data_IF_321426604040
#
_entry.id   IF_321426604040
#
_cell.length_a   1.000
_cell.length_b   1.000
_cell.length_c   1.000
_cell.angle_alpha   90.00
_cell.angle_beta   90.00
_cell.angle_gamma   90.00
#
_symmetry.space_group_name_H-M   'P 1'
#
loop_
_entity.id
_entity.type
_entity.pdbx_description
1 polymer ?
#
# COMPACT_ATOMS: atom_id res chain seq x y z
N UNK A 1 0.57 5.15 3.43
CA UNK A 1 1.12 5.78 2.49
C UNK A 1 0.13 6.16 1.89
N UNK A 2 -0.02 7.62 1.25
CA UNK A 2 -1.27 7.48 0.35
C UNK A 2 -0.84 7.43 -1.29
N UNK A 3 -1.80 6.81 -1.64
CA UNK A 3 -1.36 6.51 -2.93
C UNK A 3 -2.68 7.50 -4.12
N UNK A 4 -2.21 8.21 -5.26
CA UNK A 4 -0.67 8.15 -6.16
C UNK A 4 0.05 8.85 -5.14
N UNK A 5 -0.01 9.89 -4.21
CA UNK A 5 1.25 11.06 -4.04
C UNK A 5 2.00 10.63 -3.12
N UNK A 6 2.36 9.38 -2.60
CA UNK A 6 3.19 9.03 -1.84
C UNK A 6 3.49 9.24 -0.51
N UNK A 7 2.57 10.09 -0.13
CA UNK A 7 2.53 11.01 1.25
C UNK A 7 1.95 10.03 2.09
N UNK A 8 3.36 10.52 3.32
CA UNK A 8 2.60 9.48 4.55
C UNK A 8 2.42 10.36 5.62
N UNK A 9 1.33 10.33 6.94
CA UNK A 9 1.20 10.83 7.89
C UNK A 9 2.23 11.00 8.91
N UNK A 10 2.47 11.71 9.38
CA UNK A 10 3.18 12.21 10.40
C UNK A 10 2.62 11.32 11.97
N UNK A 11 4.02 10.99 12.77
CA UNK A 11 3.35 10.53 13.63
C UNK A 11 2.03 11.27 14.65
N UNK A 12 2.26 12.37 14.89
CA UNK A 12 1.37 13.24 15.49
C UNK A 12 0.34 13.55 14.30
N UNK A 13 -0.33 13.55 13.46
CA UNK A 13 -1.42 13.34 12.81
C UNK A 13 -2.11 11.94 12.88
N UNK A 14 -1.32 11.00 13.02
CA UNK A 14 -1.75 9.94 13.00
C UNK A 14 -2.31 9.49 14.64
N UNK A 15 -1.98 10.23 15.64
CA UNK A 15 -2.17 9.95 17.10
C UNK A 15 -3.57 11.16 17.20
N UNK A 16 -3.30 12.10 16.36
CA UNK A 16 -4.76 12.85 16.46
C UNK A 16 -5.68 12.61 15.67
N UNK A 17 -5.58 11.92 14.98
CA UNK A 17 -6.68 11.13 13.89
C UNK A 17 -7.45 10.15 15.05
N UNK A 18 -6.01 9.05 15.81
CA UNK A 18 -7.04 8.50 16.93
C UNK A 18 -7.59 9.21 17.54
N UNK A 19 -6.98 10.28 18.40
CA UNK A 19 -8.51 11.02 19.25
C UNK A 19 -9.40 11.43 18.49
N UNK A 20 -9.28 11.93 17.70
CA UNK A 20 -10.53 12.30 16.85
C UNK A 20 -11.08 11.51 16.62
N UNK A 21 -11.28 10.64 16.47
CA UNK A 21 -11.72 8.93 16.38
C UNK A 21 -12.02 8.68 17.35
N UNK A 22 -12.06 8.59 18.43
CA UNK A 22 -12.00 8.13 19.84
C UNK A 22 -13.45 9.31 19.97
N UNK A 23 -12.86 10.54 19.87
CA UNK A 23 -13.92 11.54 20.47
C UNK A 23 -15.21 11.84 19.83
N UNK A 24 -15.16 11.50 18.14
CA UNK A 24 -16.47 11.83 17.54
C UNK A 24 -17.15 10.56 17.25
N UNK A 25 -16.17 9.53 17.57
CA UNK A 25 -16.68 8.12 17.53
C UNK A 25 -17.00 7.37 15.64
N UNK A 26 -16.21 7.72 14.90
CA UNK A 26 -15.97 7.42 13.61
C UNK A 26 -14.80 6.09 13.84
N UNK A 27 -14.98 5.01 12.79
CA UNK A 27 -14.17 4.08 12.68
C UNK A 27 -13.45 4.87 11.84
N UNK A 28 -11.74 4.69 11.53
CA UNK A 28 -10.65 5.00 10.46
C UNK A 28 -10.78 3.72 9.49
N UNK A 29 -11.20 3.64 8.45
CA UNK A 29 -10.39 2.06 7.54
C UNK A 29 -9.07 3.03 6.90
N UNK A 30 -7.69 2.39 7.31
CA UNK A 30 -6.24 2.42 7.16
C UNK A 30 -6.26 0.85 5.86
N UNK A 31 -6.13 1.48 4.52
CA UNK A 31 -5.70 0.97 3.35
C UNK A 31 -4.37 0.91 3.31
N UNK A 32 -3.79 -0.06 3.33
CA UNK A 32 -1.97 -0.54 3.38
C UNK A 32 -1.65 -1.50 2.51
N UNK A 33 -1.84 -1.49 0.98
CA UNK A 33 -1.72 -2.48 0.34
C UNK A 33 0.11 -1.91 -0.58
N UNK A 34 0.34 -1.05 0.03
CA UNK A 34 2.02 -0.94 -0.22
C UNK A 34 3.24 -0.95 1.20
N UNK A 35 2.74 -1.23 1.92
CA UNK A 35 3.41 -1.47 3.60
C UNK A 35 4.87 -2.14 3.14
N UNK A 36 4.74 -3.21 2.27
CA UNK A 36 6.20 -4.08 2.58
C UNK A 36 7.32 -3.43 1.64
N UNK A 37 6.85 -2.19 0.77
CA UNK A 37 7.63 -1.56 -0.03
C UNK A 37 8.11 -0.49 0.60
N UNK A 38 9.04 -0.44 1.68
CA UNK A 38 9.69 0.45 2.26
C UNK A 38 11.31 0.11 2.22
N UNK A 39 12.09 1.44 2.07
CA UNK A 39 12.94 1.23 0.49
C UNK A 39 14.09 2.33 1.43
N UNK A 40 13.74 3.66 2.33
CA UNK A 40 14.36 4.11 3.81
C UNK A 40 13.51 4.22 4.56
N UNK A 41 14.56 4.44 5.89
CA UNK A 41 13.85 4.83 7.23
C UNK A 41 13.24 3.60 7.87
N UNK A 42 12.75 3.97 8.96
CA UNK A 42 11.99 3.06 9.79
C UNK A 42 10.30 3.00 8.95
N UNK A 43 10.02 1.32 8.74
CA UNK A 43 9.22 1.40 8.67
C UNK A 43 8.06 1.59 9.57
N UNK A 44 7.12 2.32 9.23
CA UNK A 44 6.29 2.92 10.29
C UNK A 44 4.76 2.07 10.31
N UNK A 45 4.92 1.54 11.62
CA UNK A 45 4.22 0.70 12.39
C UNK A 45 2.42 1.18 11.44
N UNK A 46 1.01 0.50 11.26
CA UNK A 46 -0.09 0.70 11.20
C UNK A 46 -0.94 1.65 12.20
N UNK A 47 -1.32 2.60 11.85
CA UNK A 47 -2.65 2.85 12.89
C UNK A 47 -3.25 1.83 13.68
N UNK A 48 -3.37 0.83 13.30
CA UNK A 48 -4.29 -0.56 13.50
C UNK A 48 -3.47 -0.75 14.86
N UNK A 49 -1.91 -1.02 15.02
CA UNK A 49 -1.26 -1.32 15.83
C UNK A 49 -1.43 -0.71 17.26
N UNK A 50 -1.51 0.97 17.20
CA UNK A 50 -1.71 1.73 18.54
C UNK A 50 -3.72 1.70 18.86
N UNK A 51 -4.31 0.70 18.24
CA UNK A 51 -5.90 1.46 18.06
C UNK A 51 -6.10 0.25 19.44
N UNK A 52 -6.10 0.84 20.66
CA UNK A 52 -6.49 0.22 21.66
C UNK A 52 -8.37 0.32 22.21
N UNK A 53 -9.08 0.99 21.12
CA UNK A 53 -10.23 1.84 21.14
C UNK A 53 -11.45 0.63 20.40
N UNK A 54 -10.56 -0.06 18.94
CA UNK A 54 -11.06 -0.71 18.30
C UNK A 54 -11.89 -0.25 16.82
N UNK A 55 -11.06 1.05 16.87
CA UNK A 55 -11.82 2.09 15.99
C UNK A 55 -11.09 2.18 14.66
N UNK A 56 -10.09 1.45 14.51
CA UNK A 56 -9.17 1.54 13.08
C UNK A 56 -9.47 -0.07 12.53
N UNK A 57 -10.01 -0.10 11.08
CA UNK A 57 -10.13 -0.97 10.58
C UNK A 57 -8.79 -1.19 9.54
N UNK A 58 -8.24 -2.32 9.47
CA UNK A 58 -6.70 -2.24 8.58
C UNK A 58 -7.32 -3.04 7.17
N UNK A 59 -6.89 -2.87 6.09
CA UNK A 59 -7.20 -3.61 5.20
C UNK A 59 -5.44 -3.83 4.51
N UNK A 60 -4.90 -4.87 4.67
CA UNK A 60 -3.70 -5.62 3.99
C UNK A 60 -3.92 -5.92 2.91
N UNK A 61 -2.61 -6.42 2.10
CA UNK A 61 -2.58 -7.06 1.02
C UNK A 61 -1.53 -8.52 1.50
N UNK A 62 -1.68 -9.39 0.86
CA UNK A 62 -0.84 -10.33 1.17
C UNK A 62 0.16 -11.12 -0.20
N UNK A 63 1.39 -11.19 -0.16
CA UNK A 63 1.86 -11.53 -1.60
C UNK A 63 1.99 -10.48 -2.89
N UNK A 64 1.57 -9.48 -2.70
CA UNK A 64 1.71 -8.57 -3.95
C UNK A 64 2.89 -8.09 -4.50
N UNK A 65 4.29 -8.39 -3.49
CA UNK A 65 5.50 -8.68 -4.00
C UNK A 65 6.06 -9.87 -4.37
N UNK A 66 5.43 -10.52 -4.45
CA UNK A 66 5.77 -12.07 -4.55
C UNK A 66 5.58 -12.69 -6.13
N UNK A 67 3.93 -11.94 -6.52
CA UNK A 67 3.14 -12.92 -7.77
C UNK A 67 1.99 -12.06 -7.89
N UNK A 68 2.40 -10.88 -9.41
CA UNK A 68 1.15 -10.21 -9.89
C UNK A 68 -0.42 -10.64 -9.66
N UNK A 69 -0.24 -12.21 -9.79
CA UNK A 69 -1.58 -12.75 -9.63
C UNK A 69 -1.85 -13.45 -8.08
N UNK A 70 -1.38 -12.86 -7.50
CA UNK A 70 -1.70 -13.23 -5.79
C UNK A 70 -2.37 -12.44 -4.96
N UNK A 71 -3.57 -12.13 -5.31
CA UNK A 71 -4.62 -11.25 -4.89
C UNK A 71 -5.33 -11.53 -3.58
N UNK A 72 -4.68 -11.74 -2.59
CA UNK A 72 -4.85 -12.42 -1.16
C UNK A 72 -5.07 -10.94 -0.76
N UNK A 73 -5.79 -10.68 0.57
CA UNK A 73 -6.17 -9.40 1.47
C UNK A 73 -6.34 -10.38 2.26
N UNK A 74 -5.94 -9.16 3.82
CA UNK A 74 -6.66 -9.63 4.73
C UNK A 74 -7.36 -8.59 5.63
N UNK A 75 -8.08 -8.49 6.67
CA UNK A 75 -8.95 -7.60 7.33
C UNK A 75 -8.58 -7.99 8.46
N UNK A 76 -7.73 -6.61 9.57
CA UNK A 76 -7.96 -6.74 10.91
C UNK A 76 -8.52 -5.55 11.70
N UNK A 77 -9.57 -5.95 12.31
CA UNK A 77 -11.00 -5.20 13.01
C UNK A 77 -11.31 -5.93 14.35
N UNK A 78 -12.26 -4.89 15.14
CA UNK A 78 -12.74 -5.64 16.13
C UNK A 78 -13.88 -7.09 15.66
N UNK A 79 -13.92 -7.97 16.79
CA UNK A 79 -14.89 -9.59 16.47
C UNK A 79 -15.89 -9.51 15.58
N UNK A 80 -17.06 -8.27 16.22
CA UNK A 80 -18.23 -8.16 16.04
C UNK A 80 -17.99 -7.86 14.20
N UNK A 81 -17.25 -7.03 14.25
CA UNK A 81 -17.42 -6.60 12.58
C UNK A 81 -16.77 -7.62 11.73
N UNK A 82 -15.81 -9.09 12.13
CA UNK A 82 -15.32 -9.64 11.30
C UNK A 82 -16.28 -10.93 11.85
N UNK A 83 -16.89 -11.00 12.42
CA UNK A 83 -18.27 -12.20 12.60
C UNK A 83 -19.02 -11.57 11.37
N UNK A 84 -19.84 -10.43 11.22
CA UNK A 84 -20.57 -10.05 10.46
C UNK A 84 -20.33 -10.45 9.18
N UNK A 85 -19.15 -9.70 8.60
CA UNK A 85 -18.27 -9.41 7.49
C UNK A 85 -18.47 -11.42 6.87
N UNK A 86 -17.82 -12.34 7.64
CA UNK A 86 -17.84 -13.74 7.90
C UNK A 86 -19.53 -14.00 7.34
N UNK A 87 -20.75 -13.68 8.16
CA UNK A 87 -21.88 -14.43 7.73
C UNK A 87 -22.38 -13.29 6.16
N UNK A 88 -21.71 -12.23 5.86
CA UNK A 88 -22.16 -11.96 4.61
C UNK A 88 -21.19 -12.33 3.78
N UNK A 89 -20.36 -12.74 3.41
CA UNK A 89 -19.54 -13.63 2.57
C UNK A 89 -19.93 -15.06 2.25
N UNK A 90 -20.26 -15.86 3.85
CA UNK A 90 -21.08 -17.05 3.34
C UNK A 90 -22.15 -16.66 2.43
N UNK A 91 -23.18 -15.89 3.03
CA UNK A 91 -24.62 -15.50 1.76
C UNK A 91 -24.61 -15.14 0.75
N UNK A 92 -23.15 -15.09 0.18
CA UNK A 92 -22.71 -13.81 -1.15
C UNK A 92 -22.06 -15.53 -1.99
N UNK A 93 -21.73 -16.76 -1.42
CA UNK A 93 -20.89 -17.98 -1.37
C UNK A 93 -19.58 -17.65 -2.12
N UNK A 94 -18.63 -16.31 -1.70
CA UNK A 94 -17.23 -15.96 -1.64
C UNK A 94 -16.39 -16.02 -0.21
N UNK A 95 -16.07 -17.30 0.04
CA UNK A 95 -15.46 -17.45 1.49
C UNK A 95 -14.01 -17.92 1.24
N UNK A 96 -13.46 -17.57 -0.02
CA UNK A 96 -12.10 -17.41 -0.35
C UNK A 96 -11.45 -18.54 -1.24
N UNK A 97 -10.47 -18.89 -1.45
CA UNK A 97 -9.74 -19.80 -1.77
C UNK A 97 -8.86 -20.46 -0.74
N UNK A 98 -9.26 -21.78 -0.11
CA UNK A 98 -8.94 -22.27 1.01
C UNK A 98 -7.36 -23.13 0.52
N UNK A 99 -7.21 -23.84 -0.75
CA UNK A 99 -5.75 -24.06 -1.06
C UNK A 99 -4.87 -22.78 -1.08
N UNK A 100 -5.10 -22.06 -1.62
CA UNK A 100 -4.63 -20.37 -1.89
C UNK A 100 -3.87 -20.16 -0.27
N UNK A 101 -5.17 -19.89 0.40
CA UNK A 101 -4.85 -19.43 2.35
C UNK A 101 -3.46 -20.70 2.65
N UNK A 102 -4.01 -22.12 2.47
CA UNK A 102 -2.72 -22.91 2.73
C UNK A 102 -1.48 -23.00 2.46
N UNK A 103 -1.50 -22.80 1.20
CA UNK A 103 -0.33 -22.19 0.59
C UNK A 103 0.18 -21.20 1.46
N UNK A 104 -0.31 -19.99 1.08
CA UNK A 104 0.13 -18.64 2.05
C UNK A 104 0.75 -18.97 3.14
N UNK A 105 0.01 -19.57 4.12
CA UNK A 105 0.21 -20.11 5.48
C UNK A 105 1.49 -20.79 5.51
N UNK A 106 1.74 -22.10 4.75
CA UNK A 106 3.12 -22.31 4.83
C UNK A 106 4.27 -21.87 4.75
N UNK A 107 3.98 -20.90 3.03
CA UNK A 107 5.22 -19.78 2.73
C UNK A 107 5.40 -19.26 3.96
N UNK A 108 4.49 -18.35 4.87
CA UNK A 108 4.50 -17.74 6.20
C UNK A 108 5.41 -18.67 7.11
N UNK A 109 4.77 -19.50 6.98
CA UNK A 109 5.43 -20.21 8.30
C UNK A 109 7.22 -21.04 7.85
N UNK A 110 7.37 -21.06 6.94
CA UNK A 110 8.63 -21.32 6.35
C UNK A 110 9.26 -20.39 6.53
N UNK A 111 9.09 -18.74 6.46
CA UNK A 111 10.05 -18.17 6.11
C UNK A 111 10.12 -17.27 4.90
N UNK A 112 9.84 -18.22 3.93
CA UNK A 112 9.84 -17.89 2.39
C UNK A 112 9.22 -16.40 1.80
N UNK A 113 8.16 -15.80 2.53
CA UNK A 113 7.58 -15.19 1.99
C UNK A 113 8.25 -13.55 2.76
N UNK A 114 9.29 -13.87 3.85
CA UNK A 114 10.22 -12.64 4.44
C UNK A 114 11.23 -12.83 3.71
N UNK A 115 11.81 -13.67 3.05
CA UNK A 115 12.80 -14.04 2.59
C UNK A 115 12.67 -13.29 1.06
N UNK A 116 11.93 -13.52 0.36
CA UNK A 116 11.64 -13.12 -0.95
C UNK A 116 11.09 -11.21 -0.64
N UNK A 117 10.54 -10.70 0.40
CA UNK A 117 10.05 -9.46 0.59
C UNK A 117 11.49 -8.57 0.91
N UNK A 118 12.34 -9.50 1.49
CA UNK A 118 14.18 -8.61 1.57
C UNK A 118 14.55 -8.45 0.17
N UNK A 119 14.48 -9.12 -0.77
CA UNK A 119 15.26 -9.39 -1.62
C UNK A 119 14.28 -8.51 -2.93
N UNK A 120 12.90 -8.54 -2.92
CA UNK A 120 12.42 -7.99 -3.63
C UNK A 120 12.56 -6.17 -3.24
N UNK A 121 12.82 -5.96 -2.29
CA UNK A 121 12.57 -4.31 -1.69
C UNK A 121 14.05 -4.14 -2.36
N UNK A 122 14.95 -4.88 -2.32
CA UNK A 122 16.20 -4.27 -3.11
C UNK A 122 16.58 -3.78 -4.53
N UNK A 123 15.36 -4.78 -5.06
CA UNK A 123 15.31 -4.82 -6.62
C UNK A 123 14.71 -3.37 -7.33
N UNK A 124 13.26 -3.37 -6.29
CA UNK A 124 12.53 -2.35 -6.25
C UNK A 124 13.28 -0.92 -6.02
N UNK A 125 13.78 -1.14 -5.00
CA UNK A 125 14.73 0.80 -4.55
C UNK A 125 15.69 0.79 -5.94
N UNK A 126 16.32 -0.44 -6.29
CA UNK A 126 17.19 0.06 -7.83
C UNK A 126 16.02 0.94 -8.73
N UNK A 127 15.36 0.30 -8.71
CA UNK A 127 14.29 0.52 -10.19
C UNK A 127 13.82 1.81 -9.59
N UNK A 128 13.16 2.22 -8.76
CA UNK A 128 13.15 3.81 -7.97
C UNK A 128 14.34 4.42 -8.31
N UNK A 129 15.43 4.38 -7.98
CA UNK A 129 16.61 5.08 -7.92
C UNK A 129 16.92 5.37 -9.30
N UNK A 130 17.18 4.15 -9.87
CA UNK A 130 17.08 4.10 -11.69
C UNK A 130 15.88 4.88 -12.34
N UNK A 131 15.07 4.96 -12.15
CA UNK A 131 13.47 5.88 -12.52
C UNK A 131 13.86 7.45 -12.39
N UNK A 132 14.00 7.56 -10.96
CA UNK A 132 14.37 9.04 -10.42
C UNK A 132 15.38 9.52 -11.28
N UNK A 133 16.86 8.85 -11.18
CA UNK A 133 17.58 9.21 -12.00
C UNK A 133 17.41 9.51 -14.07
N UNK A 134 16.82 8.25 -14.18
CA UNK A 134 16.73 9.10 -15.92
C UNK A 134 15.37 9.79 -15.89
N UNK A 135 14.25 10.13 -15.05
CA UNK A 135 13.60 11.69 -14.56
C UNK A 135 14.61 13.06 -14.25
N UNK A 136 15.33 12.87 -13.57
CA UNK A 136 15.82 14.05 -13.16
C UNK A 136 16.78 14.79 -14.39
N UNK A 137 17.67 13.53 -15.52
CA UNK A 137 18.82 13.55 -16.13
C UNK A 137 18.11 13.84 -17.93
N UNK A 138 16.33 14.03 -17.99
CA UNK A 138 15.79 14.05 -19.37
C UNK A 138 14.89 15.05 -18.93
N UNK A 139 14.14 15.55 -17.80
CA UNK A 139 12.76 16.37 -17.45
C UNK A 139 13.10 17.11 -16.73
N UNK A 140 14.13 17.61 -15.99
CA UNK A 140 14.22 18.18 -14.90
C UNK A 140 13.79 19.51 -15.39
N UNK A 141 13.09 20.09 -16.31
CA UNK A 141 13.43 21.53 -17.06
C UNK A 141 11.50 21.68 -16.67
N UNK A 142 10.95 20.24 -16.67
CA UNK A 142 9.80 20.14 -17.39
C UNK A 142 8.51 18.97 -16.31
N UNK A 143 9.23 18.65 -15.24
CA UNK A 143 8.53 17.97 -14.26
C UNK A 143 9.53 18.21 -12.78
N UNK A 144 8.77 18.40 -11.91
CA UNK A 144 9.10 18.24 -10.63
C UNK A 144 8.69 16.89 -9.57
N UNK A 145 9.35 16.22 -8.87
CA UNK A 145 8.97 15.11 -7.87
C UNK A 145 10.32 15.01 -6.64
N UNK A 146 8.92 14.32 -5.72
CA UNK A 146 9.99 14.01 -4.66
C UNK A 146 10.58 12.62 -4.52
N UNK A 147 11.78 12.30 -4.38
CA UNK A 147 11.77 10.63 -4.36
C UNK A 147 11.46 10.13 -3.10
N UNK A 148 10.19 9.17 -3.52
CA UNK A 148 9.61 8.32 -2.22
C UNK A 148 10.64 7.31 -1.45
N UNK A 149 10.14 7.54 -0.32
CA UNK A 149 11.28 6.56 0.92
C UNK A 149 10.55 5.12 0.65
N UNK A 150 9.23 5.04 -0.01
CA UNK A 150 8.94 3.29 -0.37
C UNK A 150 7.79 3.64 -1.05
N UNK A 151 7.41 2.55 -1.02
CA UNK A 151 6.11 2.70 -2.01
C UNK A 151 6.32 2.32 -3.71
N UNK A 152 5.15 1.61 -4.67
CA UNK A 152 5.22 1.27 -5.54
C UNK A 152 4.88 2.20 -6.47
N UNK A 153 4.81 3.50 -6.61
CA UNK A 153 4.13 5.07 -6.89
C UNK A 153 5.34 6.41 -7.35
N UNK A 154 5.52 6.79 -8.14
CA UNK A 154 6.31 8.42 -8.36
C UNK A 154 4.78 9.18 -8.63
N UNK A 155 5.10 10.28 -7.62
CA UNK A 155 4.07 11.25 -8.10
C UNK A 155 4.91 12.34 -8.80
N UNK A 156 4.56 13.03 -9.61
CA UNK A 156 4.99 13.87 -10.91
C UNK A 156 4.01 15.23 -10.97
N UNK A 157 4.70 15.89 -11.05
CA UNK A 157 4.01 17.21 -11.03
C UNK A 157 4.98 18.01 -12.38
N UNK A 158 3.85 18.47 -13.10
CA UNK A 158 4.57 19.21 -14.77
C UNK A 158 4.34 20.44 -14.13
N UNK A 159 5.64 21.45 -14.62
CA UNK A 159 6.28 22.89 -14.49
C UNK A 159 4.89 23.86 -15.18
N UNK A 160 5.05 23.43 -15.71
CA UNK A 160 3.73 23.86 -17.11
C UNK A 160 2.32 22.92 -17.30
N UNK A 161 1.17 24.11 -17.69
CA UNK A 161 0.02 23.08 -18.05
C UNK A 161 0.17 22.04 -19.79
N UNK A 162 0.06 20.60 -19.00
CA UNK A 162 -0.05 19.66 -20.29
C UNK A 162 -1.63 19.31 -20.10
N UNK A 163 -2.22 19.19 -21.25
CA UNK A 163 -3.04 18.41 -21.69
C UNK A 163 -2.79 17.14 -21.31
N UNK A 164 -3.05 16.49 -20.35
CA UNK A 164 -2.57 14.97 -19.66
C UNK A 164 -3.94 14.27 -20.44
N UNK A 165 -4.81 14.30 -20.84
CA UNK A 165 -5.89 13.01 -21.84
C UNK A 165 -4.65 12.90 -22.82
N UNK A 166 -4.62 14.01 -23.72
CA UNK A 166 -4.16 13.78 -24.63
C UNK A 166 -2.57 12.90 -24.90
N UNK A 167 -1.94 13.59 -23.70
CA UNK A 167 -0.26 12.99 -23.48
C UNK A 167 -0.58 11.44 -23.21
N UNK A 168 -1.34 10.83 -22.60
CA UNK A 168 -2.23 9.88 -21.56
C UNK A 168 -2.33 8.85 -23.13
N UNK A 169 -3.62 9.71 -24.04
CA UNK A 169 -3.55 8.91 -25.45
C UNK A 169 -2.18 8.67 -26.44
N UNK A 170 -1.57 9.92 -26.68
CA UNK A 170 -0.56 9.42 -26.88
C UNK A 170 0.32 8.18 -26.63
N UNK A 171 0.72 8.65 -25.25
CA UNK A 171 1.21 7.57 -24.73
C UNK A 171 0.67 5.62 -24.99
N UNK A 172 -0.33 5.89 -24.90
CA UNK A 172 -1.18 4.55 -25.00
C UNK A 172 -0.69 4.19 -26.87
N UNK A 173 -0.46 4.87 -27.58
CA UNK A 173 -0.36 4.76 -29.17
C UNK A 173 1.21 4.22 -29.43
N UNK A 174 2.40 4.25 -28.28
CA UNK A 174 3.54 4.02 -28.57
C UNK A 174 4.33 3.02 -27.52
N UNK A 175 2.85 2.13 -27.02
CA UNK A 175 3.32 0.81 -26.17
C UNK A 175 3.06 -0.17 -27.21
#
# INVERSE_FOLDING_TARGET
>A
RNYPTTVSLSVERRLKLLQLAKEYQFAIIEDDFDYDFQFEGVAMQPMASANADGMVIYLGKLGQSLFPSFQTGFVVAPENLISEAKNYLQMLDRQGDLIREQMLSELIYEGEIHRLLKKNILVYKRRRDFLCQCLEENFKDTIRFKKPTGGLALWLEFITEIPLVQLSEQALKHD
#
